data_IF_829627685967
#
_entry.id   IF_829627685967
#
_cell.length_a   1.000
_cell.length_b   1.000
_cell.length_c   1.000
_cell.angle_alpha   90.00
_cell.angle_beta   90.00
_cell.angle_gamma   90.00
#
_symmetry.space_group_name_H-M   'P 1'
#
loop_
_entity.id
_entity.type
_entity.pdbx_description
1 polymer ?
#
# COMPACT_ATOMS: atom_id res chain seq x y z
N UNK A 1 -28.65 0.51 4.66
CA UNK A 1 -27.59 -0.09 4.54
C UNK A 1 -27.46 -0.71 3.08
N UNK A 2 -26.60 -0.52 2.51
CA UNK A 2 -26.08 -0.66 0.61
C UNK A 2 -26.49 -2.48 0.86
N UNK A 3 -26.58 -2.83 -0.42
CA UNK A 3 -27.17 -4.25 -0.97
C UNK A 3 -25.38 -4.80 -0.91
N UNK A 4 -25.00 -5.81 -0.92
CA UNK A 4 -23.44 -6.23 -1.28
C UNK A 4 -23.23 -5.57 -2.53
N UNK A 5 -24.07 -5.77 -3.86
CA UNK A 5 -24.21 -5.41 -4.99
C UNK A 5 -23.74 -3.76 -5.34
N UNK A 6 -24.45 -3.27 -4.53
CA UNK A 6 -24.41 -1.50 -4.40
C UNK A 6 -23.05 -0.99 -3.98
N UNK A 7 -22.72 -1.75 -2.78
CA UNK A 7 -21.21 -1.58 -2.10
C UNK A 7 -20.14 -1.38 -3.23
N UNK A 8 -20.22 -2.97 -3.82
CA UNK A 8 -19.50 -3.63 -4.71
C UNK A 8 -19.15 -1.74 -6.06
N UNK A 9 -20.07 -2.00 -6.57
CA UNK A 9 -20.24 -1.04 -7.99
C UNK A 9 -20.30 0.76 -6.78
N UNK A 10 -20.39 0.75 -5.92
CA UNK A 10 -19.64 2.20 -5.27
C UNK A 10 -18.27 2.42 -4.79
N UNK A 11 -17.68 1.16 -4.33
CA UNK A 11 -15.90 1.12 -4.53
C UNK A 11 -15.28 0.73 -6.24
N UNK A 12 -16.18 0.21 -7.42
CA UNK A 12 -15.73 -0.01 -8.46
C UNK A 12 -15.62 1.70 -9.05
N UNK A 13 -16.71 2.28 -8.93
CA UNK A 13 -17.18 4.04 -9.31
C UNK A 13 -15.87 4.90 -8.98
N UNK A 14 -15.82 4.79 -7.39
CA UNK A 14 -14.31 5.22 -6.81
C UNK A 14 -13.63 4.79 -7.20
N UNK A 15 -12.63 3.88 -8.12
CA UNK A 15 -11.37 3.84 -8.21
C UNK A 15 -11.36 4.08 -9.41
N UNK A 16 -12.64 3.77 -10.70
CA UNK A 16 -12.43 4.51 -11.86
C UNK A 16 -12.53 5.92 -11.68
N UNK A 17 -13.34 6.81 -10.84
CA UNK A 17 -13.42 8.26 -10.84
C UNK A 17 -12.05 8.82 -10.28
N UNK A 18 -11.16 8.12 -9.34
CA UNK A 18 -9.84 8.64 -8.37
C UNK A 18 -8.51 8.15 -9.75
N UNK A 19 -8.95 7.54 -10.19
CA UNK A 19 -8.01 7.00 -11.29
C UNK A 19 -8.02 8.07 -12.37
N UNK A 20 -9.09 8.41 -12.61
CA UNK A 20 -9.29 9.91 -13.93
C UNK A 20 -9.12 10.65 -13.44
N UNK A 21 -8.91 11.29 -11.79
CA UNK A 21 -8.74 12.55 -11.00
C UNK A 21 -7.00 12.74 -10.85
N UNK A 22 -6.33 11.18 -10.96
CA UNK A 22 -5.18 11.36 -10.35
C UNK A 22 -4.04 11.07 -11.60
N UNK A 23 -4.92 10.97 -12.70
CA UNK A 23 -3.97 10.84 -14.31
C UNK A 23 -3.09 12.00 -14.55
N UNK A 24 -3.18 13.11 -14.21
CA UNK A 24 -2.37 14.31 -14.40
C UNK A 24 -1.19 14.44 -13.14
N UNK A 25 -1.57 13.64 -12.45
CA UNK A 25 0.15 13.71 -11.39
C UNK A 25 1.44 12.12 -11.58
N UNK A 26 1.95 12.63 -11.89
CA UNK A 26 3.17 11.79 -12.44
C UNK A 26 3.42 11.00 -11.01
N UNK A 27 4.07 9.61 -11.53
CA UNK A 27 4.93 9.04 -10.54
C UNK A 27 6.01 10.07 -9.81
N UNK A 28 7.08 9.51 -9.65
CA UNK A 28 8.20 10.30 -8.70
C UNK A 28 9.14 10.23 -10.04
N UNK A 29 9.14 9.21 -11.22
CA UNK A 29 9.69 9.16 -12.50
C UNK A 29 9.59 10.10 -13.80
N UNK A 30 8.32 10.53 -13.73
CA UNK A 30 7.13 11.47 -14.24
C UNK A 30 6.69 10.63 -15.03
N UNK A 31 6.39 9.40 -14.95
CA UNK A 31 5.25 8.33 -16.01
C UNK A 31 3.53 8.35 -15.41
N UNK A 32 2.90 7.72 -16.17
CA UNK A 32 1.50 7.60 -16.05
C UNK A 32 1.34 6.33 -15.10
N UNK A 33 0.89 6.47 -13.40
CA UNK A 33 0.80 5.53 -12.17
C UNK A 33 -0.46 5.31 -12.60
N UNK A 34 -0.22 3.99 -11.96
CA UNK A 34 -1.69 3.20 -11.45
C UNK A 34 -1.33 3.23 -9.84
N UNK A 35 -2.01 4.37 -8.77
CA UNK A 35 -1.95 4.72 -7.48
C UNK A 35 -2.53 3.71 -6.88
N UNK A 36 -3.08 2.74 -7.10
CA UNK A 36 -3.69 1.76 -6.59
C UNK A 36 -2.32 0.61 -6.42
N UNK A 37 -1.84 0.53 -7.53
CA UNK A 37 -0.57 -0.46 -7.79
C UNK A 37 0.52 -0.07 -8.03
N UNK A 38 1.20 0.67 -7.03
CA UNK A 38 2.30 1.78 -7.39
C UNK A 38 3.42 0.92 -7.68
N UNK A 39 4.12 1.23 -8.85
CA UNK A 39 4.92 -0.25 -9.29
C UNK A 39 6.13 0.40 -8.74
N UNK A 40 6.73 -0.33 -7.74
CA UNK A 40 7.95 0.21 -6.88
C UNK A 40 9.32 -0.62 -7.51
N UNK A 41 9.27 -0.89 -8.63
CA UNK A 41 10.65 -1.87 -9.24
C UNK A 41 11.20 -3.01 -8.62
N UNK A 42 10.47 -3.05 -7.41
CA UNK A 42 11.49 -4.39 -6.06
C UNK A 42 10.16 -5.71 -6.34
N UNK A 43 10.84 -6.89 -6.57
CA UNK A 43 9.89 -7.96 -6.37
C UNK A 43 9.28 -8.21 -5.18
N UNK A 44 7.89 -8.65 -5.53
CA UNK A 44 7.06 -8.59 -3.67
C UNK A 44 7.33 -7.30 -2.89
N UNK A 45 7.83 -6.19 -3.11
CA UNK A 45 7.09 -4.89 -2.76
C UNK A 45 5.95 -4.58 -3.28
N UNK A 46 5.17 -3.88 -2.48
CA UNK A 46 4.13 -3.63 -3.25
C UNK A 46 3.51 -2.06 -2.23
N UNK A 47 3.67 -0.98 -3.09
CA UNK A 47 3.13 0.21 -2.14
C UNK A 47 1.65 0.28 -2.85
N UNK A 48 0.65 -0.04 -2.21
CA UNK A 48 -0.90 0.08 -2.07
C UNK A 48 -1.92 1.41 -1.36
N UNK A 49 -2.69 1.48 -2.36
CA UNK A 49 -3.86 2.28 -0.64
C UNK A 49 -5.03 1.50 -1.08
N UNK A 50 -5.48 1.36 0.36
CA UNK A 50 -6.78 0.93 0.26
C UNK A 50 -8.00 1.93 1.08
N UNK A 51 -9.34 2.38 0.02
CA UNK A 51 -9.69 3.39 0.76
C UNK A 51 -11.10 2.38 1.17
N UNK A 52 -11.83 2.33 1.97
CA UNK A 52 -12.97 1.91 2.97
C UNK A 52 -13.92 3.06 3.02
N UNK A 53 -15.11 2.55 3.14
CA UNK A 53 -16.36 3.51 3.70
C UNK A 53 -16.04 4.70 4.37
N UNK A 54 -14.75 4.49 5.57
CA UNK A 54 -14.85 5.32 6.91
C UNK A 54 -12.96 5.55 6.62
N UNK A 55 -12.62 4.78 5.74
CA UNK A 55 -10.99 5.37 6.20
C UNK A 55 -10.18 4.83 5.11
N UNK A 56 -8.98 5.61 5.03
CA UNK A 56 -8.23 4.78 3.57
C UNK A 56 -6.87 4.75 4.32
N UNK A 57 -6.34 3.72 3.86
CA UNK A 57 -5.22 3.13 4.36
C UNK A 57 -4.26 3.33 2.94
N UNK A 58 -2.61 3.21 3.52
CA UNK A 58 -1.44 3.15 2.79
C UNK A 58 -0.34 2.54 3.43
N UNK A 59 -0.28 1.41 2.89
CA UNK A 59 0.97 0.69 2.77
C UNK A 59 2.25 0.33 1.79
N UNK A 60 3.12 -0.48 2.53
CA UNK A 60 4.15 -1.09 1.81
C UNK A 60 4.26 -2.62 2.11
N UNK A 61 3.83 -3.49 1.40
CA UNK A 61 3.13 -4.74 2.06
C UNK A 61 4.70 -5.66 1.12
N UNK A 62 5.66 -6.60 2.09
CA UNK A 62 6.33 -7.39 1.73
C UNK A 62 6.17 -8.32 1.82
N UNK A 63 5.75 -9.00 0.40
CA UNK A 63 5.09 -10.36 0.52
C UNK A 63 6.02 -11.48 -0.03
N UNK A 64 7.43 -11.65 0.37
CA UNK A 64 8.00 -12.79 -0.13
C UNK A 64 7.55 -14.16 0.51
N UNK A 65 7.48 -14.80 -0.09
CA UNK A 65 7.21 -16.46 0.41
C UNK A 65 8.10 -16.93 1.80
N UNK A 66 9.64 -16.64 1.51
CA UNK A 66 10.23 -16.72 2.78
C UNK A 66 10.44 -15.98 4.07
N UNK A 67 10.55 -16.59 5.05
CA UNK A 67 10.61 -15.22 5.99
C UNK A 67 11.82 -14.93 6.30
N UNK A 68 13.05 -15.38 6.32
CA UNK A 68 14.19 -15.34 5.86
C UNK A 68 14.60 -13.76 5.09
N UNK A 69 13.84 -13.97 4.20
CA UNK A 69 14.11 -13.25 2.85
C UNK A 69 13.30 -12.11 3.55
N UNK A 70 12.02 -11.84 3.81
CA UNK A 70 10.81 -10.82 4.15
C UNK A 70 11.54 -10.42 5.51
N UNK A 71 11.59 -11.36 6.72
CA UNK A 71 12.85 -9.99 7.46
C UNK A 71 13.86 -9.45 6.83
N UNK A 72 14.82 -9.74 6.13
CA UNK A 72 15.52 -9.14 5.66
C UNK A 72 15.23 -8.18 5.08
N UNK A 73 14.35 -8.30 4.49
CA UNK A 73 13.79 -6.54 3.51
C UNK A 73 13.29 -5.87 4.63
N UNK A 74 12.04 -6.38 5.70
CA UNK A 74 12.15 -5.42 6.71
C UNK A 74 13.06 -4.67 7.62
N UNK A 75 14.31 -5.26 7.60
CA UNK A 75 15.09 -4.82 8.30
C UNK A 75 15.97 -3.90 7.84
N UNK A 76 16.24 -3.74 6.26
CA UNK A 76 16.76 -2.66 5.54
C UNK A 76 15.58 -1.65 5.26
N UNK A 77 14.44 -1.80 5.13
CA UNK A 77 13.15 -0.89 5.46
C UNK A 77 13.40 0.19 7.02
N UNK A 78 13.63 -0.79 7.99
CA UNK A 78 13.58 -0.44 9.45
C UNK A 78 15.00 0.84 9.54
N UNK A 79 16.16 0.39 8.81
CA UNK A 79 16.86 1.07 8.61
C UNK A 79 16.94 2.23 8.16
N UNK A 80 16.53 2.21 6.95
CA UNK A 80 15.82 3.49 6.30
C UNK A 80 14.86 4.41 7.47
N UNK A 81 14.30 3.97 8.57
CA UNK A 81 13.30 4.31 9.00
C UNK A 81 13.17 6.12 9.47
N UNK A 82 13.92 6.50 9.73
CA UNK A 82 14.81 7.70 9.88
C UNK A 82 14.29 8.98 9.04
N UNK A 83 14.82 8.39 7.69
CA UNK A 83 15.02 9.01 6.30
C UNK A 83 13.36 8.84 6.41
N UNK A 84 12.87 8.21 6.30
CA UNK A 84 11.21 7.88 5.96
C UNK A 84 10.64 8.62 6.78
N UNK A 85 10.52 8.90 8.39
CA UNK A 85 9.91 9.43 9.27
C UNK A 85 10.26 10.83 8.73
N UNK A 86 11.60 11.36 8.30
CA UNK A 86 11.85 12.39 7.96
C UNK A 86 11.38 13.15 6.79
N UNK A 87 10.92 12.40 5.82
CA UNK A 87 10.19 13.01 4.62
C UNK A 87 9.12 12.74 4.64
N UNK A 88 8.03 11.88 5.29
CA UNK A 88 6.84 11.76 5.33
C UNK A 88 6.47 12.68 6.46
N UNK A 89 7.07 12.93 7.42
CA UNK A 89 6.68 13.89 8.43
C UNK A 89 5.26 12.98 9.28
N UNK A 90 5.11 11.50 9.31
CA UNK A 90 4.01 11.24 9.96
C UNK A 90 4.49 9.66 10.80
N UNK A 91 4.07 9.53 11.36
CA UNK A 91 4.47 8.17 11.91
C UNK A 91 3.61 7.45 11.62
N UNK A 92 4.45 5.87 10.79
CA UNK A 92 3.57 4.93 10.40
C UNK A 92 3.71 3.67 11.21
N UNK A 93 3.20 2.96 11.34
CA UNK A 93 2.87 1.30 11.89
C UNK A 93 4.47 0.67 10.88
N UNK A 94 4.44 -0.19 11.64
CA UNK A 94 5.96 -0.93 10.92
C UNK A 94 5.99 -2.51 11.92
N UNK A 95 5.16 -3.68 11.32
CA UNK A 95 4.72 -4.88 11.55
C UNK A 95 5.72 -6.05 10.37
N UNK A 96 6.60 -6.41 11.34
CA UNK A 96 7.17 -8.17 10.66
C UNK A 96 6.26 -9.12 10.04
N UNK A 97 4.93 -9.30 11.61
CA UNK A 97 4.28 -10.03 11.12
C UNK A 97 2.67 -10.00 10.72
N UNK A 98 2.54 -9.37 10.04
CA UNK A 98 1.31 -9.21 9.23
C UNK A 98 0.79 -10.19 8.49
N UNK A 99 -0.62 -10.37 8.65
CA UNK A 99 -1.61 -10.85 7.88
C UNK A 99 -2.23 -10.30 7.21
N UNK A 100 -2.40 -10.67 5.94
CA UNK A 100 -3.40 -10.28 4.79
C UNK A 100 -4.86 -10.18 5.06
N UNK A 101 -6.04 -9.76 4.27
CA UNK A 101 -7.21 -10.38 4.34
C UNK A 101 -7.69 -11.43 3.84
N UNK A 102 -6.67 -12.45 3.47
CA UNK A 102 -6.43 -14.06 3.03
C UNK A 102 -6.00 -14.87 3.84
N UNK A 103 -5.03 -14.40 4.89
CA UNK A 103 -4.65 -15.08 5.58
C UNK A 103 -3.28 -15.22 5.68
N UNK A 104 -2.70 -14.69 4.46
CA UNK A 104 -1.12 -14.87 4.29
C UNK A 104 0.20 -13.79 4.62
N UNK A 105 0.55 -14.35 4.99
CA UNK A 105 1.62 -13.82 5.95
C UNK A 105 2.57 -12.47 5.46
N UNK A 106 2.42 -11.36 5.64
CA UNK A 106 3.39 -10.63 4.92
C UNK A 106 4.08 -9.59 6.02
N UNK A 107 4.85 -8.68 5.42
CA UNK A 107 5.62 -7.15 6.62
C UNK A 107 5.35 -6.37 5.84
N UNK A 108 4.09 -5.33 6.76
CA UNK A 108 3.93 -3.98 6.51
C UNK A 108 4.28 -2.98 7.57
N UNK A 109 4.91 -2.27 6.43
CA UNK A 109 4.73 -0.38 6.85
C UNK A 109 3.66 0.40 6.12
N UNK A 110 2.59 1.03 7.44
CA UNK A 110 1.41 1.01 6.78
C UNK A 110 0.98 2.72 8.13
N UNK A 111 0.07 3.09 7.47
CA UNK A 111 -0.50 4.73 7.80
C UNK A 111 -2.37 4.37 6.83
N UNK A 112 -3.66 4.88 8.47
CA UNK A 112 -4.61 5.03 8.14
C UNK A 112 -5.30 6.11 8.43
#
# INVERSE_FOLDING_TARGET
MYSKEEASKLRQQFWITFGKYMKPVPSAEGLPINWVNYKTGVKNVFFRMNAEQKQASISIDITHGDLATRKLFFEQFVAFKKIFSDVVNEDWNWELNAVNEYGVPLSQISTT
#
